data_IF_499910772065
#
_entry.id   IF_499910772065
#
_cell.length_a   1.000
_cell.length_b   1.000
_cell.length_c   1.000
_cell.angle_alpha   90.00
_cell.angle_beta   90.00
_cell.angle_gamma   90.00
#
_symmetry.space_group_name_H-M   'P 1'
#
loop_
_entity.id
_entity.type
_entity.pdbx_description
1 polymer ?
#
# COMPACT_ATOMS: atom_id res chain seq x y z
N UNK A 1 -19.37 16.29 -9.63
CA UNK A 1 -17.68 16.36 -10.04
C UNK A 1 -16.60 16.42 -9.07
N UNK A 2 -16.67 16.78 -8.23
CA UNK A 2 -15.73 16.95 -7.06
C UNK A 2 -15.17 15.69 -6.84
N UNK A 3 -16.28 14.53 -6.61
CA UNK A 3 -15.84 12.73 -6.10
C UNK A 3 -14.66 12.15 -7.50
N UNK A 4 -15.05 12.07 -8.75
CA UNK A 4 -14.60 12.10 -9.61
C UNK A 4 -12.73 12.54 -9.88
N UNK A 5 -12.98 14.16 -9.89
CA UNK A 5 -11.77 14.64 -9.75
C UNK A 5 -10.68 14.19 -8.76
N UNK A 6 -11.06 13.74 -7.15
CA UNK A 6 -10.49 13.68 -6.19
C UNK A 6 -9.90 12.13 -6.75
N UNK A 7 -10.49 11.02 -7.26
CA UNK A 7 -10.13 9.44 -7.82
C UNK A 7 -8.71 10.24 -9.20
N UNK A 8 -9.33 10.71 -10.03
CA UNK A 8 -8.14 10.85 -11.11
C UNK A 8 -6.80 11.72 -10.26
N UNK A 9 -6.95 12.69 -9.65
CA UNK A 9 -5.55 12.96 -8.70
C UNK A 9 -5.12 12.05 -8.18
N UNK A 10 -5.87 11.08 -7.14
CA UNK A 10 -5.27 9.95 -6.52
C UNK A 10 -4.37 9.03 -7.93
N UNK A 11 -5.43 8.72 -8.92
CA UNK A 11 -4.39 7.52 -9.91
C UNK A 11 -3.72 8.59 -10.56
N UNK A 12 -3.53 9.43 -10.69
CA UNK A 12 -2.31 10.03 -11.24
C UNK A 12 -1.02 10.42 -10.43
N UNK A 13 -1.39 10.10 -9.08
CA UNK A 13 -0.05 10.09 -8.26
C UNK A 13 0.19 9.25 -7.31
N UNK A 14 -0.57 8.12 -7.32
CA UNK A 14 0.02 6.54 -7.68
C UNK A 14 0.50 6.33 -8.94
N UNK A 15 -0.05 6.31 -9.93
CA UNK A 15 1.13 6.28 -11.23
C UNK A 15 2.96 6.86 -10.72
N UNK A 16 2.46 7.98 -10.37
CA UNK A 16 3.93 8.80 -10.89
C UNK A 16 4.80 8.06 -9.35
N UNK A 17 4.50 7.37 -8.44
CA UNK A 17 5.09 7.12 -7.09
C UNK A 17 5.12 5.37 -6.59
N UNK A 18 5.98 4.75 -6.60
CA UNK A 18 5.86 3.69 -5.80
C UNK A 18 4.89 3.43 -5.14
N UNK A 19 3.84 3.84 -4.89
CA UNK A 19 2.57 3.27 -4.55
C UNK A 19 2.07 2.42 -5.05
N UNK A 20 2.10 2.51 -6.74
CA UNK A 20 1.48 1.89 -7.69
C UNK A 20 1.98 0.60 -7.26
N UNK A 21 3.18 -0.04 -7.13
CA UNK A 21 3.79 -1.19 -7.14
C UNK A 21 3.49 -1.96 -5.77
N UNK A 22 3.67 -0.77 -4.51
CA UNK A 22 2.71 -1.37 -3.41
C UNK A 22 1.31 -2.00 -3.26
N UNK A 23 0.41 -0.72 -4.10
CA UNK A 23 -0.60 -1.48 -4.54
C UNK A 23 -0.68 -2.95 -5.44
N UNK A 24 -0.11 -3.43 -6.02
CA UNK A 24 0.22 -4.52 -6.99
C UNK A 24 0.43 -5.32 -6.39
N UNK A 25 1.14 -5.42 -4.94
CA UNK A 25 2.07 -5.97 -4.17
C UNK A 25 1.27 -6.70 -3.06
N UNK A 26 -0.70 -6.28 -2.96
CA UNK A 26 -1.30 -6.45 -2.43
C UNK A 26 -1.39 -8.26 -2.24
N UNK A 27 -1.59 -8.64 -0.73
CA UNK A 27 -1.48 -10.06 -0.38
C UNK A 27 -0.15 -10.57 0.16
N UNK A 28 0.90 -10.04 -0.47
CA UNK A 28 2.70 -10.26 -0.24
C UNK A 28 2.86 -9.75 0.86
N UNK A 29 3.52 -11.17 1.64
CA UNK A 29 4.37 -10.91 3.43
C UNK A 29 5.26 -9.79 2.66
N UNK A 30 5.48 -8.80 3.80
CA UNK A 30 6.28 -7.60 3.81
C UNK A 30 7.27 -8.09 4.89
N UNK A 31 8.41 -6.87 5.19
CA UNK A 31 8.66 -6.23 6.47
C UNK A 31 8.65 -4.94 6.26
N UNK A 32 8.49 -4.17 6.75
CA UNK A 32 8.23 -2.59 7.17
C UNK A 32 9.35 -2.03 7.85
N UNK A 33 10.01 -1.54 7.45
CA UNK A 33 11.47 -0.80 8.51
C UNK A 33 10.57 0.51 8.62
N UNK A 34 10.35 0.45 9.84
CA UNK A 34 9.94 2.46 10.14
C UNK A 34 11.37 3.54 10.51
N UNK A 35 11.26 4.19 9.94
CA UNK A 35 12.37 5.48 10.30
C UNK A 35 12.76 5.62 12.02
N UNK A 36 11.88 5.28 12.77
CA UNK A 36 12.22 4.70 14.25
C UNK A 36 13.20 3.55 14.22
N UNK A 37 13.31 2.64 13.35
CA UNK A 37 13.97 1.39 13.02
C UNK A 37 13.79 0.20 13.70
N UNK A 38 12.25 0.23 14.50
CA UNK A 38 11.16 -0.31 14.46
C UNK A 38 10.33 -1.20 12.95
N UNK A 39 10.63 -2.67 13.23
CA UNK A 39 9.65 -3.33 12.09
C UNK A 39 8.74 -4.28 12.40
N UNK A 40 7.89 -3.83 11.27
CA UNK A 40 6.48 -4.74 11.32
C UNK A 40 6.34 -5.27 9.95
N UNK A 41 6.11 -6.69 10.59
CA UNK A 41 6.24 -7.90 9.79
C UNK A 41 4.71 -8.45 9.61
N UNK A 42 4.15 -8.51 8.22
CA UNK A 42 2.76 -8.87 8.06
C UNK A 42 2.31 -8.84 6.71
N UNK A 43 0.90 -9.00 6.56
CA UNK A 43 0.83 -9.00 5.07
C UNK A 43 0.42 -8.14 4.85
N UNK A 44 0.66 -7.37 3.45
CA UNK A 44 -0.05 -5.90 2.79
C UNK A 44 -1.16 -6.03 2.46
N UNK A 45 -2.21 -5.44 3.04
CA UNK A 45 -3.83 -5.87 3.46
C UNK A 45 -4.24 -4.50 2.39
N UNK A 46 -3.31 -3.49 1.80
CA UNK A 46 -4.04 -2.47 1.35
C UNK A 46 -3.06 -0.91 1.37
N UNK A 47 -3.09 -0.33 0.40
CA UNK A 47 -2.32 1.06 -0.02
C UNK A 47 -2.54 2.17 -0.37
N UNK A 48 -2.93 3.49 0.23
CA UNK A 48 -3.32 4.22 -0.62
C UNK A 48 -2.20 4.99 -1.12
N UNK A 49 -2.46 6.20 -2.23
CA UNK A 49 -1.89 7.20 -2.68
C UNK A 49 -0.68 7.79 -2.49
N UNK A 50 -0.65 8.11 -0.82
CA UNK A 50 -0.15 8.59 -0.12
C UNK A 50 1.29 7.36 0.57
N UNK A 51 0.81 6.69 0.38
CA UNK A 51 1.78 4.89 0.39
C UNK A 51 1.88 5.03 1.85
N UNK A 52 -0.13 5.21 2.69
CA UNK A 52 -0.29 4.78 3.86
C UNK A 52 -0.35 3.19 3.44
N UNK A 53 -0.31 2.13 4.41
CA UNK A 53 -0.06 0.83 4.20
C UNK A 53 -0.94 0.62 5.13
N UNK A 54 -2.29 -0.43 4.98
CA UNK A 54 -2.88 -1.15 5.85
C UNK A 54 -2.20 -2.71 5.83
N UNK A 55 -1.64 -3.41 7.33
CA UNK A 55 -1.52 -4.53 7.10
C UNK A 55 -2.49 -5.75 8.06
N UNK A 56 -2.30 -7.06 7.69
CA UNK A 56 -3.06 -8.03 8.89
C UNK A 56 -2.09 -8.95 8.61
N UNK A 57 -2.58 -9.97 9.82
CA UNK A 57 -1.48 -10.65 10.78
C UNK A 57 -0.38 -10.19 10.98
N UNK A 58 -0.31 -9.13 11.67
CA UNK A 58 0.84 -8.42 12.00
C UNK A 58 1.51 -8.69 13.46
N UNK A 59 3.39 -8.58 13.12
CA UNK A 59 3.88 -8.94 14.60
C UNK A 59 4.81 -7.14 14.50
N UNK A 60 5.01 -6.56 15.50
CA UNK A 60 5.81 -5.76 15.59
C UNK A 60 7.27 -5.93 16.37
N UNK A 61 8.08 -5.59 15.84
CA UNK A 61 9.56 -5.29 16.65
C UNK A 61 9.67 -3.86 16.78
N UNK A 62 9.66 -3.43 17.66
CA UNK A 62 10.08 -1.84 18.72
C UNK A 62 11.79 -1.71 18.62
N UNK A 63 12.27 -1.02 18.27
CA UNK A 63 14.02 -0.69 18.27
C UNK A 63 13.76 -0.15 20.07
N UNK A 64 13.22 -0.06 20.92
CA UNK A 64 13.45 0.89 21.70
C UNK A 64 13.44 -0.10 23.15
N UNK A 65 12.27 -1.12 22.54
CA UNK A 65 11.56 -2.55 23.54
C UNK A 65 12.42 -3.36 23.03
N UNK A 66 13.16 -3.92 23.93
CA UNK A 66 13.72 -5.37 24.47
C UNK A 66 12.43 -6.64 24.35
N UNK A 67 11.96 -5.87 24.73
CA UNK A 67 10.60 -6.72 24.84
C UNK A 67 10.54 -7.37 23.84
N UNK A 68 9.26 -8.88 24.49
CA UNK A 68 8.41 -9.79 23.26
C UNK A 68 8.19 -8.54 22.48
N UNK A 69 7.90 -9.44 20.96
CA UNK A 69 7.20 -8.53 19.76
C UNK A 69 5.51 -8.64 19.69
N UNK A 70 4.71 -7.75 19.92
CA UNK A 70 3.47 -7.26 19.44
C UNK A 70 2.75 -7.50 18.84
N UNK A 71 1.97 -8.58 18.90
CA UNK A 71 0.58 -9.07 18.02
C UNK A 71 -0.18 -8.68 17.75
N UNK A 72 -0.66 -8.28 16.40
CA UNK A 72 -2.19 -7.97 15.94
C UNK A 72 -2.76 -8.40 14.76
N UNK A 73 -4.23 -8.52 14.70
CA UNK A 73 -4.44 -8.81 13.40
C UNK A 73 -4.85 -7.56 12.05
N UNK A 74 -4.91 -6.50 13.19
CA UNK A 74 -4.26 -5.26 11.93
C UNK A 74 -3.38 -3.70 12.33
N UNK A 75 -3.00 -3.61 11.42
CA UNK A 75 -1.91 -2.45 11.59
C UNK A 75 -2.11 -1.28 10.56
N UNK A 76 -2.24 -0.50 10.98
CA UNK A 76 -1.87 1.17 9.94
C UNK A 76 -1.05 1.78 10.05
N UNK A 77 -0.29 1.69 9.00
CA UNK A 77 1.41 2.69 8.92
C UNK A 77 1.18 3.74 8.10
N UNK A 78 1.30 5.52 9.25
CA UNK A 78 1.47 6.06 7.88
C UNK A 78 2.45 6.13 6.55
N UNK A 79 1.92 7.03 5.49
CA UNK A 79 3.70 6.02 4.93
C UNK A 79 4.83 7.42 5.34
N UNK A 80 4.62 8.50 5.58
CA UNK A 80 5.50 9.44 6.22
C UNK A 80 6.15 8.95 6.97
N UNK A 81 6.23 7.58 7.80
CA UNK A 81 6.89 6.50 8.94
C UNK A 81 8.05 5.75 7.99
N UNK A 82 7.39 5.48 6.97
CA UNK A 82 7.91 4.16 6.47
C UNK A 82 9.41 5.22 5.66
N UNK A 83 10.48 3.78 5.99
CA UNK A 83 11.62 4.07 5.66
C UNK A 83 12.15 2.97 4.32
N UNK A 84 11.78 1.63 4.29
CA UNK A 84 11.72 1.03 3.26
C UNK A 84 10.72 -0.46 3.83
N UNK A 85 10.21 -0.95 2.52
CA UNK A 85 9.61 -1.90 2.75
C UNK A 85 10.26 -3.40 1.87
N UNK A 86 10.39 -4.32 2.79
CA UNK A 86 11.38 -5.62 2.35
C UNK A 86 9.98 -6.70 1.89
N UNK A 87 10.57 -7.10 0.69
CA UNK A 87 9.76 -8.38 0.15
C UNK A 87 10.15 -9.68 0.38
N UNK A 88 9.35 -10.62 0.82
CA UNK A 88 10.47 -11.91 1.03
C UNK A 88 10.94 -12.62 -0.22
N UNK A 89 10.58 -11.95 -1.67
CA UNK A 89 11.06 -12.90 -3.06
C UNK A 89 11.59 -11.62 -3.99
N UNK A 90 12.49 -12.00 -4.49
CA UNK A 90 12.83 -11.47 -5.34
C UNK A 90 11.83 -10.97 -6.94
N UNK A 91 11.35 -9.76 -7.06
CA UNK A 91 10.46 -10.28 -8.54
C UNK A 91 10.96 -8.77 -9.07
N UNK A 92 10.38 -8.75 -10.90
CA UNK A 92 10.94 -8.26 -11.48
C UNK A 92 10.09 -6.23 -11.36
N UNK A 93 10.22 -5.68 -10.45
CA UNK A 93 9.51 -4.71 -10.18
C UNK A 93 8.75 -3.94 -11.53
N UNK A 94 9.19 -3.81 -12.07
CA UNK A 94 9.23 -3.19 -14.15
C UNK A 94 8.08 -3.81 -14.43
N UNK A 95 7.63 -5.12 -14.03
CA UNK A 95 6.77 -6.28 -14.62
C UNK A 95 5.39 -6.00 -13.71
N UNK A 96 5.54 -6.03 -12.56
CA UNK A 96 4.33 -5.30 -11.54
C UNK A 96 3.75 -4.45 -11.83
N UNK A 97 4.86 -2.80 -12.05
CA UNK A 97 4.10 -1.34 -12.36
C UNK A 97 3.43 -1.56 -13.77
N UNK A 98 4.14 -2.15 -14.99
CA UNK A 98 3.56 -2.28 -16.22
C UNK A 98 2.33 -2.95 -16.08
N UNK A 99 2.11 -4.25 -15.29
CA UNK A 99 1.19 -4.99 -15.43
C UNK A 99 0.15 -3.84 -14.60
N UNK A 100 0.35 -3.37 -13.46
CA UNK A 100 -0.49 -2.08 -12.48
C UNK A 100 -1.06 -1.19 -13.31
N UNK A 101 -0.30 -0.27 -14.31
CA UNK A 101 -0.22 0.56 -15.18
C UNK A 101 -1.72 0.25 -16.50
N UNK A 102 -1.34 -1.02 -17.15
CA UNK A 102 -2.22 -1.74 -18.12
C UNK A 102 -3.12 -1.98 -17.57
N UNK A 103 -3.78 -2.43 -16.35
CA UNK A 103 -4.95 -2.68 -15.74
C UNK A 103 -6.07 -1.80 -15.98
N UNK A 104 -7.26 -2.46 -16.88
CA UNK A 104 -8.26 -1.35 -17.16
C UNK A 104 -8.74 -1.01 -15.59
N UNK A 105 -8.64 -0.49 -14.87
CA UNK A 105 -9.32 0.38 -14.02
C UNK A 105 -10.37 0.32 -13.79
N UNK A 106 -11.46 -1.08 -13.34
CA UNK A 106 -12.47 -0.63 -12.92
C UNK A 106 -13.38 0.44 -12.02
N UNK A 107 -13.39 1.83 -12.18
CA UNK A 107 -13.55 2.61 -11.71
C UNK A 107 -14.85 2.81 -12.31
N UNK A 108 -16.12 2.30 -12.96
CA UNK A 108 -17.58 3.11 -12.96
C UNK A 108 -18.53 2.17 -12.12
N UNK A 109 -18.68 2.62 -10.89
CA UNK A 109 -19.80 2.53 -10.58
C UNK A 109 -20.98 2.79 -11.68
N UNK A 110 -22.05 2.34 -11.92
CA UNK A 110 -22.63 2.42 -12.77
C UNK A 110 -23.35 4.07 -13.34
N UNK A 111 -23.01 4.07 -14.39
CA UNK A 111 -23.19 5.56 -15.32
C UNK A 111 -24.37 6.26 -14.76
N UNK A 112 -24.78 6.86 -13.60
CA UNK A 112 -25.92 7.53 -13.82
C UNK A 112 -26.27 8.03 -14.92
N UNK A 113 -27.08 7.38 -15.87
CA UNK A 113 -27.69 7.50 -17.54
C UNK A 113 -27.69 9.01 -17.39
N UNK A 114 -27.61 10.33 -18.03
CA UNK A 114 -28.01 11.23 -17.95
C UNK A 114 -29.42 11.29 -18.31
N UNK A 115 -30.37 11.37 -17.23
CA UNK A 115 -31.59 11.91 -18.29
C UNK A 115 -31.56 13.19 -18.43
N UNK A 116 -31.52 12.89 -19.68
CA UNK A 116 -31.82 14.39 -19.84
C UNK A 116 -33.63 15.15 -20.07
#
# INVERSE_FOLDING_TARGET
>A
MAFLRSTDFRQKRTANTMACLLQAMEGSSVVVELKNYSTVHGILAGCDDAMNIEMKAVTVHDSKRYSAPLHCDSFYIQGKFIRFVHFDHYFSAAKVIHKWLNVPQKFGGPLRKKIR
#
